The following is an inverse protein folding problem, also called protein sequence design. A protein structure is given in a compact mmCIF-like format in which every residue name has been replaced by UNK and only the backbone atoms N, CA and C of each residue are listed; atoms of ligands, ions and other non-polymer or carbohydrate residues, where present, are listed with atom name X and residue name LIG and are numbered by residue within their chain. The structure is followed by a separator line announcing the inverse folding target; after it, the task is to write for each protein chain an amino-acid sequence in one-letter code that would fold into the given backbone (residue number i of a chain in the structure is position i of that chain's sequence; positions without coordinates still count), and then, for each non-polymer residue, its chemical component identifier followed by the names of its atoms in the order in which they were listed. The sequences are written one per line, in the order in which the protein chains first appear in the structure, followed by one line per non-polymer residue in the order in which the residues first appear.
data_IF_442112696251
#
_entry.id   IF_442112696251
#
_cell.length_a   1.000
_cell.length_b   1.000
_cell.length_c   1.000
_cell.angle_alpha   90.00
_cell.angle_beta   90.00
_cell.angle_gamma   90.00
#
_symmetry.space_group_name_H-M   'P 1'
#
loop_
_entity.id
_entity.type
_entity.pdbx_description
1 polymer ?
#
# COMPACT_ATOMS: atom_id res chain seq x y z
N UNK A 1 12.71 -11.57 56.40
CA UNK A 1 13.45 -10.50 55.52
C UNK A 1 12.60 -9.69 54.90
N UNK A 2 11.70 -8.75 56.08
CA UNK A 2 10.82 -7.50 55.12
C UNK A 2 11.74 -7.15 54.37
N UNK A 3 10.84 -7.01 53.13
CA UNK A 3 11.49 -6.02 52.00
C UNK A 3 10.56 -4.62 51.75
N UNK A 4 10.78 -3.87 52.70
CA UNK A 4 10.89 -2.25 52.97
C UNK A 4 10.16 -1.59 51.27
N UNK A 5 9.34 -1.90 51.42
CA UNK A 5 8.58 -0.72 49.66
C UNK A 5 8.87 0.57 50.06
N UNK A 6 10.13 1.30 50.08
CA UNK A 6 10.68 2.29 50.11
C UNK A 6 9.41 3.71 48.93
N UNK A 7 8.43 3.98 49.52
CA UNK A 7 7.63 4.27 48.03
C UNK A 7 8.17 5.73 48.15
N UNK A 8 8.72 6.42 47.27
CA UNK A 8 9.21 7.66 46.88
C UNK A 8 8.02 8.23 46.09
N UNK A 9 7.86 9.58 47.02
CA UNK A 9 6.85 10.37 46.35
C UNK A 9 7.80 11.68 45.58
N UNK A 10 7.18 11.78 44.62
CA UNK A 10 7.97 13.29 43.75
C UNK A 10 6.68 13.97 43.46
N UNK A 11 6.90 15.28 43.99
CA UNK A 11 5.80 16.47 44.14
C UNK A 11 6.47 17.51 42.39
N UNK A 12 5.24 17.07 41.57
CA UNK A 12 5.87 17.82 39.81
C UNK A 12 4.46 18.94 40.41
N UNK A 13 5.31 19.97 39.77
CA UNK A 13 4.47 21.45 39.79
C UNK A 13 3.30 20.85 38.51
N UNK A 14 2.26 22.00 39.33
CA UNK A 14 1.17 21.71 38.59
C UNK A 14 1.34 21.89 36.85
N UNK A 15 2.02 23.29 36.68
CA UNK A 15 1.92 23.63 35.27
C UNK A 15 3.00 22.79 34.72
N UNK A 16 4.39 21.98 35.15
CA UNK A 16 5.07 21.21 34.73
C UNK A 16 4.40 19.98 34.23
N UNK A 17 3.61 19.60 35.02
CA UNK A 17 2.53 18.11 34.56
C UNK A 17 1.88 18.24 33.65
N UNK A 18 0.91 19.86 33.84
CA UNK A 18 -0.06 20.09 32.43
C UNK A 18 0.50 20.22 31.38
N UNK A 19 1.79 21.02 31.28
CA UNK A 19 2.71 21.16 29.86
C UNK A 19 3.30 19.44 29.31
N UNK A 20 3.77 18.47 30.24
CA UNK A 20 3.54 17.18 29.78
C UNK A 20 3.02 16.56 29.01
N UNK A 21 1.41 16.98 29.78
CA UNK A 21 0.52 16.31 29.38
C UNK A 21 -0.20 16.71 27.67
N UNK A 22 0.28 18.20 27.97
CA UNK A 22 -0.02 18.83 26.39
C UNK A 22 0.89 17.98 25.31
N UNK A 23 2.25 18.17 25.60
CA UNK A 23 2.82 17.66 24.28
C UNK A 23 2.98 16.32 24.28
N UNK A 24 2.58 15.59 25.23
CA UNK A 24 2.21 13.93 24.57
C UNK A 24 0.98 13.78 23.79
N UNK A 25 -0.30 14.96 24.24
CA UNK A 25 -1.40 15.01 23.36
C UNK A 25 -1.16 15.90 21.67
N UNK A 26 -0.08 16.47 21.75
CA UNK A 26 0.38 17.03 20.43
C UNK A 26 1.41 16.15 19.74
N UNK A 27 2.15 15.08 20.14
CA UNK A 27 2.79 13.88 19.60
C UNK A 27 1.95 13.26 19.08
N UNK A 28 0.67 12.45 20.27
CA UNK A 28 -0.44 11.86 19.73
C UNK A 28 -1.22 12.15 18.69
N UNK A 29 -1.54 13.18 18.30
CA UNK A 29 -2.11 14.00 17.24
C UNK A 29 -1.34 13.73 15.98
N UNK A 30 -0.14 14.26 16.26
CA UNK A 30 1.20 14.17 14.79
C UNK A 30 1.06 12.72 14.46
N UNK A 31 1.09 11.62 15.28
CA UNK A 31 1.54 10.66 15.08
C UNK A 31 0.24 9.78 14.26
N UNK A 32 -1.45 10.03 14.59
CA UNK A 32 -2.35 9.74 14.35
C UNK A 32 -2.47 10.15 12.56
N UNK A 33 -2.26 11.74 12.68
CA UNK A 33 -2.15 12.40 11.30
C UNK A 33 -1.14 11.98 9.68
N UNK A 34 0.41 11.17 11.07
CA UNK A 34 1.14 10.45 10.07
C UNK A 34 0.69 9.28 10.23
N UNK A 35 0.04 8.85 10.61
CA UNK A 35 -0.48 7.08 10.07
C UNK A 35 -1.68 7.68 9.01
N UNK A 36 -2.69 8.76 9.05
CA UNK A 36 -3.51 9.08 8.17
C UNK A 36 -3.12 8.91 7.14
N UNK A 37 -1.86 10.28 7.03
CA UNK A 37 -1.32 10.47 5.73
C UNK A 37 -0.50 9.32 4.98
N UNK A 38 -0.34 8.19 5.78
CA UNK A 38 0.36 6.88 5.01
C UNK A 38 -0.61 6.30 4.01
N UNK A 39 -1.91 6.70 3.95
CA UNK A 39 -2.55 5.79 3.09
C UNK A 39 -2.81 6.96 2.03
N UNK A 40 -2.24 7.22 1.20
CA UNK A 40 -2.33 7.24 -0.14
C UNK A 40 -0.77 5.80 -0.59
N UNK A 41 -1.80 4.92 -1.32
CA UNK A 41 -1.16 4.63 -2.03
C UNK A 41 -0.87 4.80 -3.10
N UNK A 42 0.23 5.86 -3.49
CA UNK A 42 0.23 6.19 -4.47
C UNK A 42 0.20 4.96 -5.57
N UNK A 43 -0.22 4.75 -6.52
CA UNK A 43 -0.89 3.52 -7.06
C UNK A 43 -0.11 2.90 -7.09
N UNK A 44 -0.13 1.83 -5.99
CA UNK A 44 0.45 0.16 -6.66
C UNK A 44 -0.46 -0.17 -7.51
N UNK A 45 0.50 -0.21 -8.68
CA UNK A 45 -0.36 -0.85 -9.84
C UNK A 45 -0.15 -2.27 -9.13
N UNK A 46 -1.21 -3.24 -8.98
CA UNK A 46 -0.90 -4.07 -8.89
C UNK A 46 -1.02 -5.35 -10.07
N UNK A 47 0.41 -5.80 -10.06
CA UNK A 47 1.17 -6.53 -11.41
C UNK A 47 0.35 -8.20 -11.15
N UNK A 48 -0.27 -8.82 -11.97
CA UNK A 48 -0.89 -10.04 -12.31
C UNK A 48 0.17 -10.47 -13.28
N UNK A 49 0.06 -11.72 -13.30
CA UNK A 49 1.21 -12.88 -13.91
C UNK A 49 0.43 -12.68 -15.52
N UNK A 50 0.81 -12.84 -16.74
CA UNK A 50 0.44 -13.29 -17.98
C UNK A 50 -0.30 -14.33 -18.29
N UNK A 51 -0.38 -15.21 -17.10
CA UNK A 51 -0.86 -16.49 -17.88
C UNK A 51 -2.60 -16.32 -16.38
N UNK A 52 -2.11 -15.35 -15.72
CA UNK A 52 -3.58 -14.99 -14.73
C UNK A 52 -3.98 -14.00 -15.37
N UNK A 53 -3.58 -13.12 -16.69
CA UNK A 53 -4.09 -11.99 -17.28
C UNK A 53 -5.44 -13.15 -18.53
N UNK A 54 -4.64 -13.91 -19.27
CA UNK A 54 -4.97 -14.75 -20.30
C UNK A 54 -6.01 -15.24 -19.41
N UNK A 55 -6.26 -15.98 -18.21
CA UNK A 55 -7.54 -16.71 -17.94
C UNK A 55 -8.54 -15.85 -17.35
N UNK A 56 -8.52 -14.73 -16.99
CA UNK A 56 -9.32 -13.64 -16.56
C UNK A 56 -10.44 -13.25 -17.78
N UNK A 57 -9.36 -12.50 -18.75
CA UNK A 57 -10.16 -12.28 -20.17
C UNK A 57 -10.33 -13.69 -21.13
N UNK A 58 -9.87 -14.61 -20.73
CA UNK A 58 -10.34 -15.79 -21.72
C UNK A 58 -9.84 -15.69 -22.73
N UNK A 59 -8.93 -14.99 -23.38
CA UNK A 59 -7.65 -14.95 -24.26
C UNK A 59 -6.75 -15.88 -24.65
N UNK A 60 -6.26 -16.59 -25.78
CA UNK A 60 -5.51 -17.58 -26.40
C UNK A 60 -3.84 -16.45 -26.08
N UNK A 61 -3.17 -16.91 -25.52
CA UNK A 61 -1.75 -17.17 -25.53
C UNK A 61 -1.07 -16.23 -27.21
N UNK A 62 -1.64 -16.93 -27.93
CA UNK A 62 -1.13 -15.96 -29.53
C UNK A 62 -1.84 -14.17 -29.60
N UNK A 63 -2.65 -14.43 -29.04
CA UNK A 63 -4.05 -13.06 -29.06
C UNK A 63 -2.70 -12.11 -28.04
N UNK A 64 -2.76 -12.44 -27.09
CA UNK A 64 -1.59 -11.99 -25.57
C UNK A 64 -0.46 -11.41 -26.66
N UNK A 65 0.71 -11.99 -26.69
CA UNK A 65 1.69 -11.98 -27.67
C UNK A 65 0.98 -10.58 -28.81
N UNK A 66 0.22 -10.56 -29.48
CA UNK A 66 0.09 -9.74 -30.86
C UNK A 66 -0.49 -8.50 -30.06
N UNK A 67 -0.90 -8.33 -28.69
CA UNK A 67 -1.42 -7.47 -27.98
C UNK A 67 -0.50 -6.99 -27.23
N UNK A 68 0.67 -7.36 -27.07
CA UNK A 68 1.97 -6.86 -26.20
C UNK A 68 2.91 -6.55 -27.72
N UNK A 69 2.87 -7.22 -28.77
CA UNK A 69 3.54 -7.20 -29.74
C UNK A 69 3.12 -5.30 -30.75
N UNK A 70 1.69 -5.59 -30.26
CA UNK A 70 1.49 -4.40 -31.46
C UNK A 70 1.39 -2.88 -30.22
N UNK A 71 2.06 -3.20 -29.13
CA UNK A 71 1.68 -1.73 -27.84
C UNK A 71 0.25 -1.76 -27.38
N UNK A 72 -0.39 -2.96 -27.19
CA UNK A 72 -2.12 -2.32 -27.00
C UNK A 72 -1.64 -2.59 -25.60
N UNK A 73 -1.06 -3.68 -24.93
CA UNK A 73 -0.71 -3.64 -23.39
C UNK A 73 0.85 -3.74 -22.56
N UNK A 74 0.79 -2.84 -21.85
CA UNK A 74 1.89 -2.97 -21.18
C UNK A 74 2.26 -3.98 -20.68
N UNK A 75 3.59 -4.34 -20.55
CA UNK A 75 3.74 -5.55 -19.70
C UNK A 75 5.41 -5.33 -19.18
N UNK A 76 5.70 -5.96 -17.88
CA UNK A 76 7.10 -6.15 -17.43
C UNK A 76 7.24 -7.28 -17.41
N UNK A 77 8.65 -7.44 -17.78
CA UNK A 77 9.84 -8.75 -17.44
C UNK A 77 10.28 -8.85 -16.47
N UNK A 78 10.73 -9.78 -15.82
CA UNK A 78 11.29 -10.31 -14.87
C UNK A 78 11.49 -11.33 -14.44
N UNK A 79 13.13 -11.84 -14.23
CA UNK A 79 13.50 -12.90 -14.70
C UNK A 79 12.61 -14.11 -16.05
N UNK A 80 12.17 -14.99 -15.87
CA UNK A 80 11.20 -15.60 -16.77
C UNK A 80 9.67 -15.51 -16.82
N UNK A 81 9.45 -14.26 -16.00
CA UNK A 81 7.76 -13.97 -16.05
C UNK A 81 7.13 -12.75 -16.58
N UNK A 82 6.33 -12.72 -17.12
CA UNK A 82 5.46 -11.56 -18.09
C UNK A 82 4.51 -11.10 -16.75
N UNK A 83 4.93 -9.69 -16.68
CA UNK A 83 3.94 -9.32 -15.88
C UNK A 83 3.04 -8.04 -16.39
N UNK A 84 1.80 -7.90 -15.71
CA UNK A 84 0.54 -6.70 -16.41
C UNK A 84 -0.27 -5.99 -15.56
N UNK A 85 0.06 -5.12 -15.65
CA UNK A 85 -1.18 -4.17 -14.73
C UNK A 85 -2.07 -4.45 -14.70
N UNK A 86 -2.74 -4.76 -13.43
CA UNK A 86 -3.94 -5.18 -12.92
C UNK A 86 -5.48 -4.97 -13.86
N UNK A 87 -5.19 -3.44 -13.68
CA UNK A 87 -5.82 -2.37 -14.69
C UNK A 87 -6.18 -2.38 -16.22
N UNK A 88 -5.48 -3.42 -16.62
CA UNK A 88 -5.04 -3.79 -17.82
C UNK A 88 -6.52 -4.43 -18.08
N UNK A 89 -6.83 -5.77 -17.16
CA UNK A 89 -7.91 -6.76 -17.45
C UNK A 89 -9.16 -5.82 -17.71
N UNK A 90 -9.58 -4.77 -16.86
CA UNK A 90 -10.64 -3.86 -16.91
C UNK A 90 -10.58 -3.22 -18.08
N UNK A 91 -9.39 -2.55 -18.71
CA UNK A 91 -9.20 -1.64 -20.16
C UNK A 91 -9.93 -2.71 -21.05
N UNK A 92 -9.49 -4.08 -21.48
CA UNK A 92 -9.88 -5.13 -22.40
C UNK A 92 -11.11 -5.22 -22.41
N UNK A 93 -12.23 -5.24 -21.48
CA UNK A 93 -14.06 -5.06 -21.41
C UNK A 93 -13.83 -4.01 -22.33
N UNK A 94 -13.38 -2.78 -21.64
CA UNK A 94 -14.22 -1.42 -22.29
C UNK A 94 -13.71 -0.77 -23.22
N UNK A 95 -12.30 -0.86 -23.74
CA UNK A 95 -11.66 -0.81 -24.82
C UNK A 95 -12.28 -1.57 -26.18
N UNK A 96 -13.00 -1.03 -27.40
CA UNK A 96 -13.32 -2.23 -28.36
C UNK A 96 -11.63 -2.18 -29.08
N UNK A 97 -10.87 -1.23 -28.76
CA UNK A 97 -9.33 -1.63 -29.84
C UNK A 97 -8.68 -2.45 -29.53
N UNK A 98 -8.66 -3.22 -27.90
CA UNK A 98 -7.86 -4.10 -27.16
C UNK A 98 -9.26 -5.66 -27.38
N UNK A 99 -9.96 -5.71 -27.76
CA UNK A 99 -11.02 -6.86 -28.06
C UNK A 99 -10.96 -7.72 -29.00
#
# INVERSE_FOLDING_TARGET
MDIDTTRTYIMVPAEEFTALKSALAQISSDLAELKNSRVSPGPKADYILAEEFMQLTHIKKSKFYDMVNNNKIRVIRKLRKTYVLATEVKRYFIDPEMS
#
